data_IF_905750726100
#
_entry.id   IF_905750726100
#
_cell.length_a   1.000
_cell.length_b   1.000
_cell.length_c   1.000
_cell.angle_alpha   90.00
_cell.angle_beta   90.00
_cell.angle_gamma   90.00
#
_symmetry.space_group_name_H-M   'P 1'
#
loop_
_entity.id
_entity.type
_entity.pdbx_description
1 polymer ?
#
# COMPACT_ATOMS: atom_id res chain seq x y z
N UNK A 1 -7.56 -0.63 17.65
CA UNK A 1 -6.21 -0.85 16.96
C UNK A 1 -5.86 0.09 16.30
N UNK A 2 -6.66 -0.49 15.28
CA UNK A 2 -6.14 0.33 13.31
C UNK A 2 -6.95 2.17 13.78
N UNK A 3 -7.98 2.00 14.02
CA UNK A 3 -8.32 3.34 13.88
C UNK A 3 -8.07 3.89 14.74
N UNK A 4 -6.94 4.13 15.61
CA UNK A 4 -6.14 3.98 16.81
C UNK A 4 -4.90 5.25 15.87
N UNK A 5 -4.58 4.05 14.98
CA UNK A 5 -3.58 4.31 14.71
C UNK A 5 -3.53 5.32 13.54
N UNK A 6 -4.88 5.10 12.57
CA UNK A 6 -4.75 5.95 11.15
C UNK A 6 -5.42 7.29 12.00
N UNK A 7 -6.07 7.55 13.08
CA UNK A 7 -6.04 9.08 14.18
C UNK A 7 -4.57 9.52 14.32
N UNK A 8 -3.83 8.74 15.12
CA UNK A 8 -2.76 9.33 15.25
C UNK A 8 -1.79 9.69 14.10
N UNK A 9 -1.95 9.39 13.22
CA UNK A 9 -1.03 9.29 11.92
C UNK A 9 -1.63 10.33 10.86
N UNK A 10 -3.12 10.63 11.10
CA UNK A 10 -3.91 11.63 10.43
C UNK A 10 -4.32 11.49 9.06
N UNK A 11 -4.04 10.19 8.93
CA UNK A 11 -4.39 9.61 7.48
C UNK A 11 -5.57 9.90 7.28
N UNK A 12 -5.83 10.04 5.75
CA UNK A 12 -7.03 9.73 5.22
C UNK A 12 -8.04 8.69 4.54
N UNK A 13 -7.08 7.53 5.15
CA UNK A 13 -7.58 6.38 5.10
C UNK A 13 -8.66 5.99 6.30
N UNK A 14 -8.87 6.83 7.38
CA UNK A 14 -9.39 7.17 8.91
C UNK A 14 -10.89 6.73 8.71
N UNK A 15 -11.52 7.08 7.49
CA UNK A 15 -12.50 6.76 6.54
C UNK A 15 -12.95 5.52 6.32
N UNK A 16 -12.06 4.77 6.39
CA UNK A 16 -12.14 3.35 5.75
C UNK A 16 -11.67 2.15 6.76
N UNK A 17 -11.32 2.46 8.27
CA UNK A 17 -11.08 1.98 9.17
C UNK A 17 -11.56 0.74 9.69
N UNK A 18 -13.13 0.74 9.39
CA UNK A 18 -14.09 -1.16 9.74
C UNK A 18 -14.09 -1.58 8.56
N UNK A 19 -13.27 -1.26 7.55
CA UNK A 19 -13.07 -2.44 6.41
C UNK A 19 -11.87 -2.73 6.35
N UNK A 20 -10.70 -2.06 6.79
CA UNK A 20 -9.87 -2.67 6.73
C UNK A 20 -9.26 -3.48 8.20
N UNK A 21 -9.68 -3.18 9.23
CA UNK A 21 -9.56 -4.05 10.43
C UNK A 21 -10.65 -5.11 10.04
N UNK A 22 -11.52 -5.13 9.38
CA UNK A 22 -12.49 -6.77 9.19
C UNK A 22 -11.21 -7.60 7.98
N UNK A 23 -10.52 -7.05 7.44
CA UNK A 23 -9.73 -7.70 6.25
C UNK A 23 -8.41 -8.24 6.88
N UNK A 24 -7.97 -6.84 7.58
CA UNK A 24 -6.77 -7.10 8.28
C UNK A 24 -6.33 -7.72 8.86
N UNK A 25 -6.98 -8.08 9.79
CA UNK A 25 -6.95 -8.25 11.41
C UNK A 25 -6.37 -9.64 11.79
N UNK A 26 -6.48 -10.54 11.04
CA UNK A 26 -5.93 -11.80 11.07
C UNK A 26 -4.75 -11.82 10.48
N UNK A 27 -4.67 -11.02 9.24
CA UNK A 27 -3.28 -10.90 8.69
C UNK A 27 -1.87 -9.98 9.60
N UNK A 28 -2.47 -9.42 10.41
CA UNK A 28 -1.23 -8.17 10.60
C UNK A 28 -0.23 -8.89 11.21
N UNK A 29 -0.28 -10.03 11.67
CA UNK A 29 1.21 -10.85 12.43
C UNK A 29 2.17 -11.46 11.36
N UNK A 30 1.76 -11.45 10.15
CA UNK A 30 2.33 -12.46 9.03
C UNK A 30 3.16 -11.72 8.40
N UNK A 31 4.38 -12.05 8.14
CA UNK A 31 5.53 -11.57 7.47
C UNK A 31 4.83 -11.37 5.42
N UNK A 32 4.16 -10.05 5.41
CA UNK A 32 3.65 -10.31 4.30
C UNK A 32 4.25 -8.93 3.24
N UNK A 33 4.32 -8.97 2.04
CA UNK A 33 5.11 -7.84 1.11
C UNK A 33 3.31 -6.89 0.64
N UNK A 34 3.62 -6.09 1.64
CA UNK A 34 2.32 -5.00 1.10
C UNK A 34 2.78 -3.76 -0.18
N UNK A 35 1.51 -3.63 -0.79
CA UNK A 35 1.85 -2.21 -1.56
C UNK A 35 0.90 -1.82 -1.46
N UNK A 36 1.37 -0.15 -1.35
CA UNK A 36 0.41 1.25 -1.79
C UNK A 36 0.80 1.74 -2.87
N UNK A 37 -0.49 1.78 -3.46
CA UNK A 37 -0.05 3.10 -4.54
C UNK A 37 -0.28 4.11 -4.56
N UNK A 38 0.50 5.64 -3.93
CA UNK A 38 0.37 6.69 -3.57
C UNK A 38 0.81 6.85 -2.40
N UNK A 39 1.34 8.04 -1.89
CA UNK A 39 1.90 8.28 -0.40
C UNK A 39 1.52 9.41 0.21
N UNK A 40 1.29 8.51 1.67
CA UNK A 40 0.13 9.13 2.43
C UNK A 40 0.72 8.33 3.92
N UNK A 41 0.41 9.20 5.23
CA UNK A 41 0.71 8.80 6.19
C UNK A 41 0.59 7.49 6.92
N UNK A 42 -0.76 7.09 5.79
CA UNK A 42 -1.01 5.29 6.48
C UNK A 42 0.26 4.26 5.87
N UNK A 43 1.09 4.92 5.46
CA UNK A 43 2.59 4.00 5.24
C UNK A 43 2.85 3.60 7.01
N UNK A 44 3.11 4.71 7.79
CA UNK A 44 3.78 4.57 8.72
C UNK A 44 2.40 3.60 9.76
N UNK A 45 1.18 3.35 9.29
CA UNK A 45 -0.03 2.91 10.38
C UNK A 45 0.35 1.28 10.06
N UNK A 46 0.58 1.42 8.45
CA UNK A 46 1.25 -0.52 8.04
C UNK A 46 1.92 -0.84 8.74
N UNK A 47 2.92 0.07 8.75
CA UNK A 47 4.47 -0.46 9.48
C UNK A 47 3.91 -0.96 11.15
N UNK A 48 3.18 -0.41 11.40
CA UNK A 48 3.36 -0.69 12.92
C UNK A 48 1.98 -1.14 13.10
N UNK A 49 1.11 -1.68 12.29
CA UNK A 49 -0.18 -2.78 12.20
C UNK A 49 0.43 -4.23 11.66
N UNK A 50 1.00 -4.01 10.93
CA UNK A 50 1.57 -5.16 10.32
C UNK A 50 2.70 -5.76 10.91
N UNK A 51 3.05 -5.93 11.88
CA UNK A 51 4.45 -5.84 12.84
C UNK A 51 5.52 -6.65 11.99
N UNK A 52 5.51 -7.71 10.97
CA UNK A 52 6.22 -8.03 10.49
C UNK A 52 6.21 -8.56 9.15
N UNK A 53 5.62 -6.86 8.36
CA UNK A 53 5.34 -7.04 7.18
C UNK A 53 6.41 -6.16 6.41
N UNK A 54 6.84 -6.07 5.02
CA UNK A 54 7.65 -5.00 3.87
C UNK A 54 6.62 -4.24 3.36
N UNK A 55 6.59 -3.20 3.92
CA UNK A 55 5.97 -2.15 3.36
C UNK A 55 6.37 -1.41 1.95
N UNK A 56 5.77 -1.36 0.69
CA UNK A 56 6.26 -0.82 -0.37
C UNK A 56 5.15 0.19 -1.47
N UNK A 57 5.89 1.34 -1.45
CA UNK A 57 5.07 2.44 -2.40
C UNK A 57 5.79 3.17 -3.47
N UNK A 58 4.45 3.17 -4.79
CA UNK A 58 4.88 3.65 -5.68
C UNK A 58 4.15 5.14 -5.66
N UNK A 59 4.52 6.36 -6.28
CA UNK A 59 4.08 7.44 -6.54
C UNK A 59 4.79 8.66 -6.97
N UNK A 60 4.31 8.90 -8.08
CA UNK A 60 4.87 10.01 -9.12
C UNK A 60 5.67 10.73 -7.85
N UNK A 61 5.59 11.34 -7.13
CA UNK A 61 5.46 12.85 -6.12
C UNK A 61 5.74 13.77 -6.87
N UNK A 62 4.62 14.40 -7.48
CA UNK A 62 4.76 15.57 -8.56
C UNK A 62 4.33 16.88 -7.08
N UNK A 63 3.73 16.47 -6.01
CA UNK A 63 3.27 17.64 -5.28
C UNK A 63 3.87 17.41 -3.56
N UNK A 64 5.31 17.04 -3.76
CA UNK A 64 5.75 16.56 -2.64
C UNK A 64 6.84 15.80 -2.99
N UNK A 65 8.32 16.51 -2.23
CA UNK A 65 9.79 15.48 -2.80
C UNK A 65 9.72 14.68 -2.01
N UNK A 66 10.29 13.12 -2.29
CA UNK A 66 10.14 12.77 -0.97
C UNK A 66 10.75 12.65 -0.05
N UNK A 67 12.11 13.48 0.11
CA UNK A 67 13.13 13.73 0.89
C UNK A 67 12.53 14.69 2.11
N UNK A 68 11.25 15.59 1.50
CA UNK A 68 10.64 16.16 2.70
C UNK A 68 9.72 15.49 3.40
N UNK A 69 9.36 13.70 2.96
CA UNK A 69 8.41 12.77 3.49
C UNK A 69 9.43 12.24 4.55
N UNK A 70 9.64 12.52 5.98
CA UNK A 70 10.28 11.74 6.90
C UNK A 70 9.89 10.40 7.19
N UNK A 71 8.82 10.11 7.03
CA UNK A 71 8.23 8.48 7.27
C UNK A 71 8.89 7.60 6.16
N UNK A 72 9.70 7.63 4.86
CA UNK A 72 9.94 6.76 3.78
C UNK A 72 11.78 6.62 4.04
N UNK A 73 11.89 6.99 5.33
CA UNK A 73 13.23 6.32 5.78
C UNK A 73 12.67 5.57 6.68
N UNK A 74 11.28 5.15 7.37
CA UNK A 74 12.07 4.14 8.30
C UNK A 74 12.11 2.58 7.65
N UNK A 75 12.24 1.91 9.39
CA UNK A 75 12.56 0.62 8.58
C UNK A 75 11.27 -0.03 8.17
N UNK A 76 11.99 -0.71 7.04
CA UNK A 76 10.54 -1.52 6.86
C UNK A 76 9.47 -1.15 5.41
N UNK A 77 9.85 0.40 5.72
CA UNK A 77 9.47 0.75 4.02
C UNK A 77 10.07 0.91 2.84
N UNK A 78 9.77 1.09 1.80
CA UNK A 78 10.63 1.28 0.31
C UNK A 78 9.90 1.51 -0.37
N UNK A 79 10.16 2.97 -0.84
CA UNK A 79 9.39 3.63 -2.10
C UNK A 79 10.47 3.58 -3.37
N UNK A 80 9.82 3.86 -4.36
CA UNK A 80 10.12 4.46 -5.58
C UNK A 80 9.34 5.43 -6.83
N UNK A 81 9.94 6.51 -6.96
CA UNK A 81 8.90 7.63 -8.28
C UNK A 81 8.71 6.30 -9.16
N UNK A 82 7.32 6.70 -9.41
CA UNK A 82 6.49 5.95 -10.37
C UNK A 82 5.15 6.03 -10.99
N UNK A 83 4.95 6.04 -12.17
CA UNK A 83 3.73 6.88 -12.70
C UNK A 83 2.78 5.27 -12.89
N UNK A 84 2.34 5.15 -12.09
CA UNK A 84 1.34 3.27 -12.02
C UNK A 84 0.89 3.46 -13.24
N UNK A 85 0.42 4.58 -14.27
CA UNK A 85 -0.31 4.46 -15.19
C UNK A 85 0.58 4.09 -16.80
N UNK A 86 1.71 4.46 -16.46
CA UNK A 86 3.34 3.56 -17.60
C UNK A 86 3.63 2.54 -17.26
N UNK A 87 3.33 1.96 -17.79
CA UNK A 87 3.92 0.23 -18.08
C UNK A 87 4.97 -0.12 -17.76
N UNK A 88 6.01 0.70 -18.51
CA UNK A 88 7.30 0.76 -19.06
C UNK A 88 7.69 1.17 -17.60
N UNK A 89 7.42 2.42 -16.65
CA UNK A 89 7.79 2.32 -15.54
C UNK A 89 7.68 1.51 -14.62
N UNK A 90 6.76 1.43 -14.10
CA UNK A 90 6.02 -0.02 -13.98
C UNK A 90 7.05 -1.58 -13.59
N UNK A 91 7.34 -1.90 -15.02
CA UNK A 91 8.04 -2.86 -15.02
C UNK A 91 9.01 -2.69 -14.38
N UNK A 92 10.09 -1.35 -15.01
CA UNK A 92 11.31 -0.89 -14.47
C UNK A 92 11.28 -1.09 -13.30
N UNK A 93 10.47 -0.69 -12.07
CA UNK A 93 10.62 -0.65 -11.01
C UNK A 93 10.25 -1.79 -9.85
N UNK A 94 9.01 -3.11 -10.74
CA UNK A 94 9.09 -4.04 -10.12
C UNK A 94 10.08 -5.09 -10.77
N UNK A 95 10.51 -4.83 -11.70
CA UNK A 95 11.78 -5.97 -12.02
C UNK A 95 13.04 -5.73 -11.85
N UNK A 96 13.27 -4.54 -11.98
CA UNK A 96 15.02 -3.89 -11.67
C UNK A 96 15.16 -3.30 -10.44
N UNK A 97 14.31 -2.62 -9.72
CA UNK A 97 14.59 -1.78 -8.81
C UNK A 97 14.26 -2.45 -7.22
N UNK A 98 13.37 -3.43 -7.37
CA UNK A 98 12.66 -4.39 -6.31
C UNK A 98 13.01 -6.02 -6.37
N UNK A 99 13.06 -6.25 -7.95
CA UNK A 99 13.58 -7.72 -7.89
C UNK A 99 12.55 -8.58 -7.87
N UNK A 100 11.45 -8.13 -8.77
CA UNK A 100 10.49 -9.12 -8.71
C UNK A 100 10.02 -9.14 -7.50
N UNK A 101 9.05 -8.58 -6.60
CA UNK A 101 8.66 -8.55 -6.07
C UNK A 101 7.07 -9.49 -5.89
N UNK A 102 6.41 -10.21 -5.10
CA UNK A 102 5.25 -10.87 -4.78
C UNK A 102 4.27 -9.95 -3.80
N UNK A 103 3.66 -9.30 -4.08
CA UNK A 103 2.51 -8.79 -2.87
C UNK A 103 1.44 -9.32 -2.55
N UNK A 104 1.34 -9.58 -1.26
CA UNK A 104 0.23 -9.96 -0.83
C UNK A 104 -1.02 -9.51 -0.66
N UNK A 105 -0.76 -8.25 -0.23
CA UNK A 105 -1.58 -6.98 -0.17
C UNK A 105 -1.47 -5.77 -0.94
N UNK A 106 -2.24 -5.35 -2.09
CA UNK A 106 -2.10 -4.16 -2.26
C UNK A 106 -3.55 -3.38 -2.40
N UNK A 107 -2.90 -1.64 -1.92
CA UNK A 107 -3.53 -1.02 -2.08
C UNK A 107 -3.35 0.16 -2.61
N UNK A 108 -4.97 0.23 -3.68
CA UNK A 108 -5.19 1.11 -4.50
C UNK A 108 -6.11 2.05 -4.64
N UNK A 109 -5.55 3.10 -4.60
CA UNK A 109 -6.41 4.41 -4.76
C UNK A 109 -7.01 4.91 -6.26
N UNK A 110 -6.70 4.42 -7.23
CA UNK A 110 -6.41 4.45 -8.52
C UNK A 110 -7.15 3.44 -9.33
N UNK A 111 -6.94 3.38 -10.66
CA UNK A 111 -7.91 2.42 -11.75
C UNK A 111 -6.84 1.69 -12.22
N UNK A 112 -5.72 0.61 -12.10
CA UNK A 112 -5.12 -0.05 -12.35
C UNK A 112 -5.00 -1.23 -11.68
N UNK A 113 -5.78 -1.69 -11.21
CA UNK A 113 -5.94 -3.09 -10.98
C UNK A 113 -5.51 -4.43 -12.65
N UNK A 114 -5.67 -4.19 -13.45
CA UNK A 114 -5.36 -4.70 -14.59
C UNK A 114 -3.29 -4.35 -14.88
N UNK A 115 -2.74 -3.34 -14.66
CA UNK A 115 -1.22 -3.47 -14.25
C UNK A 115 -0.85 -3.88 -13.03
N UNK A 116 -1.51 -3.79 -11.85
CA UNK A 116 -1.42 -4.20 -10.79
C UNK A 116 -1.51 -5.59 -9.83
N UNK A 117 -1.97 -6.01 -10.83
CA UNK A 117 -2.37 -7.43 -10.73
C UNK A 117 -1.18 -8.65 -10.36
N UNK A 118 -0.55 -8.52 -11.88
CA UNK A 118 0.63 -9.56 -11.91
C UNK A 118 1.56 -9.82 -10.88
N UNK A 119 1.52 -8.56 -10.03
CA UNK A 119 2.86 -8.46 -8.85
C UNK A 119 1.69 -8.81 -7.80
N UNK A 120 0.93 -9.58 -7.50
CA UNK A 120 -0.04 -9.58 -6.36
C UNK A 120 -0.28 -11.25 -6.23
N UNK A 121 -0.21 -11.60 -5.42
CA UNK A 121 -0.51 -13.12 -4.73
C UNK A 121 -1.57 -13.49 -3.98
N UNK A 122 -2.26 -12.05 -3.35
CA UNK A 122 -3.40 -12.17 -2.77
C UNK A 122 -4.23 -11.43 -2.69
N UNK A 123 -4.52 -10.51 -1.93
CA UNK A 123 -5.45 -9.46 -1.53
C UNK A 123 -5.38 -8.26 -2.32
N UNK A 124 -6.59 -7.86 -3.42
CA UNK A 124 -6.29 -6.27 -3.91
C UNK A 124 -7.76 -5.06 -3.14
N UNK A 125 -6.97 -4.36 -2.62
CA UNK A 125 -8.22 -3.63 -1.76
C UNK A 125 -8.44 -2.47 -3.18
N UNK A 126 -9.60 -1.68 -3.64
CA UNK A 126 -9.48 -0.76 -4.11
C UNK A 126 -10.52 -0.19 -3.50
N UNK A 127 -9.65 1.50 -3.67
CA UNK A 127 -10.51 2.76 -2.76
C UNK A 127 -11.54 3.52 -3.84
N UNK A 128 -12.28 3.39 -3.37
CA UNK A 128 -13.39 4.43 -4.65
C UNK A 128 -14.37 4.82 -3.29
N UNK A 129 -14.43 6.31 -3.52
CA UNK A 129 -15.26 7.20 -2.90
C UNK A 129 -14.92 6.77 -1.48
N UNK A 130 -15.86 5.81 -0.75
CA UNK A 130 -16.32 6.23 0.92
C UNK A 130 -16.12 4.49 1.22
N UNK A 131 -15.73 3.55 -0.13
CA UNK A 131 -15.77 2.16 0.05
C UNK A 131 -14.54 1.53 -0.32
N UNK A 132 -14.95 0.70 -0.46
CA UNK A 132 -13.11 -0.60 -0.14
C UNK A 132 -13.92 -1.23 -0.86
N UNK A 133 -13.49 -2.07 -1.67
CA UNK A 133 -13.71 -3.47 -3.07
C UNK A 133 -12.06 -4.31 -2.66
N UNK A 134 -12.89 -5.37 -2.45
CA UNK A 134 -11.70 -6.62 -2.36
C UNK A 134 -11.87 -7.41 -3.66
N UNK A 135 -11.02 -7.50 -4.30
CA UNK A 135 -10.79 -8.58 -5.57
C UNK A 135 -10.36 -9.82 -5.40
N UNK A 136 -9.95 -10.52 -4.40
CA UNK A 136 -9.60 -11.57 -3.80
C UNK A 136 -9.71 -11.87 -2.48
N UNK A 137 -10.57 -11.03 -2.14
CA UNK A 137 -12.01 -11.82 -0.68
C UNK A 137 -12.83 -12.83 -0.96
N UNK A 138 -12.38 -14.40 -0.81
CA UNK A 138 -14.00 -14.94 -1.36
C UNK A 138 -14.52 -15.33 0.30
N UNK A 139 -15.34 -14.85 0.12
CA UNK A 139 -16.31 -15.15 1.13
C UNK A 139 -17.67 -16.21 1.50
#
# INVERSE_FOLDING_TARGET
MLQTLLQRYKSKRLKYHLYYDRFFYEDRLKPFMILQVGVEPSLQVWQRYFTKSLIYCIDTFDNIDPKDISYLDQNRIYWSRCNVNDSKQLENVMKNIWNNPRFNIIIDNTNNYESLRKYGIGKYYKEVGNEIFCHSCKR
#
